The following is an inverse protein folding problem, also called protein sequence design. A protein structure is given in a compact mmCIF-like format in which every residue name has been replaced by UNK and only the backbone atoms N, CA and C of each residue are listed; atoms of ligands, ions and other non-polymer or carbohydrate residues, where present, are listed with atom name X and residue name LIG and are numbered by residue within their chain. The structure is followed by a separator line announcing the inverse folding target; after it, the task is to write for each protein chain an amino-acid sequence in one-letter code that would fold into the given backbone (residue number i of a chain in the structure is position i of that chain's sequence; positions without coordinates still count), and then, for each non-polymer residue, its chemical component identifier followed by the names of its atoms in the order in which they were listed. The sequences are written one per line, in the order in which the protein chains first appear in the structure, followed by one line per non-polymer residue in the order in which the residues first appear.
data_IF_711425803837
#
_entry.id   IF_711425803837
#
_cell.length_a   1.000
_cell.length_b   1.000
_cell.length_c   1.000
_cell.angle_alpha   90.00
_cell.angle_beta   90.00
_cell.angle_gamma   90.00
#
_symmetry.space_group_name_H-M   'P 1'
#
loop_
_entity.id
_entity.type
_entity.pdbx_description
1 polymer ?
#
# COMPACT_ATOMS: atom_id res chain seq x y z
N UNK A 1 -3.10 -11.18 -29.53
CA UNK A 1 -2.78 -10.79 -28.31
C UNK A 1 -3.74 -10.26 -27.91
N UNK A 2 -4.85 -11.46 -27.12
CA UNK A 2 -6.26 -10.03 -26.62
C UNK A 2 -5.74 -9.48 -25.68
N UNK A 3 -6.37 -8.30 -25.86
CA UNK A 3 -6.28 -7.19 -24.96
C UNK A 3 -7.04 -7.43 -23.75
N UNK A 4 -6.64 -7.29 -22.74
CA UNK A 4 -6.63 -7.34 -21.32
C UNK A 4 -8.16 -6.68 -20.87
N UNK A 5 -9.14 -6.85 -20.37
CA UNK A 5 -10.51 -5.82 -20.30
C UNK A 5 -10.61 -5.63 -18.77
N UNK A 6 -9.65 -4.19 -19.36
CA UNK A 6 -9.73 -3.39 -17.94
C UNK A 6 -10.61 -2.62 -17.70
N UNK A 7 -12.21 -3.39 -18.54
CA UNK A 7 -13.62 -2.24 -18.26
C UNK A 7 -13.81 -2.66 -16.42
N UNK A 8 -14.43 -1.43 -16.12
CA UNK A 8 -14.92 -1.00 -14.92
C UNK A 8 -16.34 -2.08 -14.89
N UNK A 9 -16.66 -2.70 -15.48
CA UNK A 9 -18.20 -3.29 -15.70
C UNK A 9 -18.18 -4.73 -15.22
N UNK A 10 -16.56 -5.18 -15.61
CA UNK A 10 -16.14 -6.72 -15.50
C UNK A 10 -15.28 -6.59 -14.65
N UNK A 11 -14.67 -6.14 -13.65
CA UNK A 11 -13.77 -5.84 -12.52
C UNK A 11 -14.52 -5.37 -11.64
N UNK A 12 -15.67 -5.12 -11.04
CA UNK A 12 -15.98 -3.76 -10.52
C UNK A 12 -15.38 -4.28 -8.60
N UNK A 13 -15.28 -5.69 -9.02
CA UNK A 13 -14.65 -6.08 -7.35
C UNK A 13 -13.58 -5.94 -7.13
N UNK A 14 -12.88 -6.39 -8.20
CA UNK A 14 -11.15 -5.94 -8.23
C UNK A 14 -11.18 -4.12 -7.52
N UNK A 15 -11.65 -3.28 -8.26
CA UNK A 15 -11.57 -2.06 -8.08
C UNK A 15 -11.80 -1.64 -6.81
N UNK A 16 -12.81 -2.20 -6.10
CA UNK A 16 -13.45 -1.91 -4.73
C UNK A 16 -12.65 -2.26 -3.76
N UNK A 17 -12.29 -4.04 -4.26
CA UNK A 17 -10.84 -3.89 -2.99
C UNK A 17 -10.14 -3.20 -3.20
N UNK A 18 -9.10 -3.32 -4.41
CA UNK A 18 -7.92 -2.08 -4.16
C UNK A 18 -8.04 -0.72 -4.05
N UNK A 19 -9.80 -0.21 -4.00
CA UNK A 19 -10.22 1.21 -3.28
C UNK A 19 -10.59 1.04 -1.87
N UNK A 20 -10.51 0.15 -1.36
CA UNK A 20 -11.14 -0.35 -0.05
C UNK A 20 -9.58 -0.53 0.82
N UNK A 21 -8.68 -1.10 0.48
CA UNK A 21 -7.38 -1.35 0.50
C UNK A 21 -6.51 0.03 0.71
N UNK A 22 -6.78 1.14 -0.26
CA UNK A 22 -6.50 1.85 -0.47
C UNK A 22 -6.73 2.95 1.01
N UNK A 23 -8.22 3.47 0.43
CA UNK A 23 -8.35 4.08 2.08
C UNK A 23 -7.92 3.59 3.63
N UNK A 24 -7.50 2.12 3.47
CA UNK A 24 -6.72 2.08 5.01
C UNK A 24 -5.54 1.96 5.33
N UNK A 25 -4.66 2.13 3.80
CA UNK A 25 -3.22 2.84 3.92
C UNK A 25 -2.95 4.53 4.08
N UNK A 26 -4.66 5.34 3.57
CA UNK A 26 -4.36 6.52 3.63
C UNK A 26 -4.59 7.38 5.04
N UNK A 27 -4.98 5.71 6.02
CA UNK A 27 -4.93 6.11 7.36
C UNK A 27 -3.33 5.91 7.55
N UNK A 28 -2.73 5.42 7.31
CA UNK A 28 -1.20 5.61 7.69
C UNK A 28 -0.15 6.31 7.33
N UNK A 29 -0.45 7.35 5.73
CA UNK A 29 -0.22 8.08 5.21
C UNK A 29 -0.41 9.76 6.90
N UNK A 30 -1.82 9.49 7.11
CA UNK A 30 -2.25 10.33 7.87
C UNK A 30 -1.44 10.24 9.34
N UNK A 31 -1.19 9.29 9.98
CA UNK A 31 -0.14 9.00 11.27
C UNK A 31 0.89 9.73 10.44
N UNK A 32 1.34 9.34 9.53
CA UNK A 32 3.11 10.10 9.28
C UNK A 32 2.94 11.17 9.44
N UNK A 33 1.76 12.01 8.58
CA UNK A 33 1.70 13.61 8.57
C UNK A 33 1.44 14.05 9.77
N UNK A 34 0.81 13.27 10.34
CA UNK A 34 0.79 13.92 12.06
C UNK A 34 2.08 13.48 12.66
N UNK A 35 2.92 12.97 12.87
CA UNK A 35 4.45 12.31 13.67
C UNK A 35 5.35 13.74 12.82
N UNK A 36 4.84 14.01 11.41
CA UNK A 36 5.58 14.79 10.99
C UNK A 36 5.57 16.07 11.84
N UNK A 37 4.04 17.12 12.18
CA UNK A 37 3.17 18.36 12.81
C UNK A 37 3.88 17.91 14.10
N UNK A 38 4.16 17.15 14.54
CA UNK A 38 4.55 17.11 16.24
C UNK A 38 6.24 16.30 16.37
N UNK A 39 6.94 16.41 15.07
CA UNK A 39 8.18 16.18 14.96
C UNK A 39 9.23 16.62 16.37
N UNK A 40 9.03 18.08 16.47
CA UNK A 40 9.59 18.80 17.82
C UNK A 40 9.30 17.89 18.76
N UNK A 41 7.89 17.75 19.15
CA UNK A 41 7.95 17.41 20.58
C UNK A 41 8.02 16.08 20.74
N UNK A 42 8.12 15.10 19.36
CA UNK A 42 8.51 13.71 19.93
C UNK A 42 9.97 13.55 19.71
N UNK A 43 10.85 14.79 19.24
CA UNK A 43 12.49 14.55 19.20
C UNK A 43 12.62 13.80 17.74
N UNK A 44 11.54 13.32 17.12
CA UNK A 44 11.44 12.92 15.83
C UNK A 44 12.75 13.71 14.80
N UNK A 45 13.82 12.49 14.17
CA UNK A 45 14.81 13.03 13.20
C UNK A 45 14.01 13.00 11.73
N UNK A 46 14.29 14.45 11.16
CA UNK A 46 13.50 14.53 10.25
C UNK A 46 13.62 13.78 8.93
N UNK A 47 15.08 13.29 8.88
CA UNK A 47 15.83 11.93 7.87
C UNK A 47 14.77 11.14 7.88
N UNK A 48 13.80 10.66 9.37
CA UNK A 48 12.83 9.74 8.86
C UNK A 48 11.90 9.68 7.98
N UNK A 49 11.08 10.84 7.64
CA UNK A 49 10.00 11.51 6.80
C UNK A 49 10.48 10.81 5.94
N UNK A 50 11.33 11.66 5.39
CA UNK A 50 11.93 11.38 4.26
C UNK A 50 12.12 10.05 3.48
N UNK A 51 12.64 9.30 4.36
CA UNK A 51 12.43 7.45 3.85
C UNK A 51 10.74 7.14 4.62
N UNK A 52 9.69 7.35 5.18
CA UNK A 52 8.73 6.95 5.30
C UNK A 52 7.60 7.20 3.84
N UNK A 53 7.99 8.55 3.87
CA UNK A 53 6.71 9.41 3.22
C UNK A 53 7.52 9.26 1.65
N UNK A 54 9.06 8.31 1.47
CA UNK A 54 9.27 7.82 0.06
C UNK A 54 9.05 6.56 0.05
N UNK A 55 8.66 5.84 0.90
CA UNK A 55 7.80 4.65 0.49
C UNK A 55 6.73 4.86 0.58
N UNK A 56 6.09 5.42 1.41
CA UNK A 56 4.26 5.93 0.87
C UNK A 56 4.44 6.15 -0.72
N UNK A 57 4.86 6.75 -1.42
CA UNK A 57 5.00 7.40 -2.63
C UNK A 57 5.51 5.51 -3.64
N UNK A 58 6.25 4.77 -3.04
CA UNK A 58 6.35 3.69 -3.68
C UNK A 58 5.09 2.70 -3.40
N UNK A 59 4.31 2.61 -2.58
CA UNK A 59 3.10 1.91 -2.16
C UNK A 59 2.22 2.33 -2.72
N UNK A 60 1.97 3.62 -2.97
CA UNK A 60 1.33 4.69 -4.15
C UNK A 60 1.47 3.95 -5.66
N UNK A 61 2.73 4.32 -6.05
CA UNK A 61 3.06 3.16 -7.19
C UNK A 61 2.73 2.22 -7.28
N UNK A 62 3.30 1.34 -6.57
CA UNK A 62 2.49 0.00 -6.62
C UNK A 62 1.37 -0.14 -6.60
N UNK A 63 0.41 0.34 -6.12
CA UNK A 63 -1.60 0.48 -6.02
C UNK A 63 -1.73 0.48 -7.06
N UNK A 64 -1.04 2.22 -8.12
CA UNK A 64 -1.01 2.26 -9.33
C UNK A 64 -1.08 1.08 -10.17
N UNK A 65 0.20 1.00 -10.17
CA UNK A 65 0.46 -0.59 -11.08
C UNK A 65 -0.54 -1.71 -10.96
N UNK A 66 -1.23 -1.96 -9.92
CA UNK A 66 -2.04 -2.64 -9.53
C UNK A 66 -3.47 -2.30 -10.49
N UNK A 67 -3.85 -1.33 -10.54
CA UNK A 67 -5.15 -0.66 -11.46
C UNK A 67 -4.60 -0.63 -12.57
N UNK A 68 -3.64 -0.41 -12.88
CA UNK A 68 -3.00 -1.01 -14.72
C UNK A 68 -2.74 -2.80 -14.87
N UNK A 69 -2.84 -3.44 -13.90
CA UNK A 69 -2.69 -4.84 -14.07
C UNK A 69 -1.50 -5.26 -14.42
N UNK A 70 -0.78 -4.58 -13.81
CA UNK A 70 1.33 -4.80 -13.71
C UNK A 70 0.88 -6.38 -12.36
N UNK A 71 1.59 -7.19 -12.58
CA UNK A 71 2.36 -8.36 -11.99
C UNK A 71 3.28 -7.85 -10.79
N UNK A 72 4.28 -6.79 -10.98
CA UNK A 72 4.79 -6.25 -10.60
C UNK A 72 4.11 -5.31 -9.26
N UNK A 73 3.37 -4.28 -9.43
CA UNK A 73 2.60 -4.17 -8.78
C UNK A 73 1.52 -4.92 -7.40
N UNK A 74 1.39 -5.71 -7.97
CA UNK A 74 0.90 -7.00 -6.83
C UNK A 74 2.10 -7.33 -5.87
N UNK A 75 3.46 -7.26 -6.29
CA UNK A 75 4.59 -8.31 -5.60
C UNK A 75 5.38 -6.98 -4.76
N UNK A 76 5.32 -5.50 -5.62
CA UNK A 76 6.21 -4.72 -4.82
C UNK A 76 4.95 -4.06 -3.79
N UNK A 77 3.57 -3.69 -3.81
CA UNK A 77 2.75 -3.54 -2.84
C UNK A 77 3.10 -4.07 -1.01
N UNK A 78 2.81 -5.33 -0.85
CA UNK A 78 3.02 -5.81 0.13
C UNK A 78 4.73 -5.46 0.62
N UNK A 79 5.57 -5.82 -0.22
CA UNK A 79 6.74 -5.61 0.18
C UNK A 79 7.44 -4.07 0.78
N UNK A 80 6.68 -3.30 0.09
CA UNK A 80 6.97 -1.60 0.15
C UNK A 80 5.99 -1.45 1.45
N UNK A 81 4.64 -2.01 1.34
CA UNK A 81 4.05 -1.58 3.18
C UNK A 81 4.76 -2.29 4.03
N UNK A 82 5.52 -3.57 4.49
CA UNK A 82 6.11 -4.35 5.38
C UNK A 82 7.48 -3.29 5.19
N UNK A 83 8.20 -2.54 4.49
CA UNK A 83 9.04 -1.91 4.67
C UNK A 83 8.67 -0.50 5.38
N UNK A 84 7.27 0.06 5.08
CA UNK A 84 7.08 1.28 5.98
C UNK A 84 7.14 0.89 7.31
N UNK A 85 6.56 0.00 7.33
CA UNK A 85 6.24 -0.96 8.74
C UNK A 85 7.42 -1.01 9.59
N UNK A 86 8.34 -1.59 8.99
CA UNK A 86 9.68 -1.69 9.53
C UNK A 86 10.47 -0.74 9.95
N UNK A 87 10.38 0.48 9.14
CA UNK A 87 11.12 2.16 9.44
C UNK A 87 10.60 2.64 10.59
N UNK A 88 8.88 2.53 10.79
CA UNK A 88 8.33 2.86 12.25
C UNK A 88 8.96 1.90 13.09
N UNK A 89 8.90 0.31 13.16
CA UNK A 89 9.25 0.03 14.50
C UNK A 89 10.96 -0.34 14.19
N UNK A 90 11.63 0.46 13.52
CA UNK A 90 13.22 0.27 13.53
C UNK A 90 13.20 1.83 14.40
N UNK A 91 12.52 2.61 13.90
CA UNK A 91 13.11 4.06 14.43
C UNK A 91 12.46 4.51 15.02
N UNK A 92 11.13 4.20 15.53
CA UNK A 92 10.03 5.13 16.45
C UNK A 92 9.53 4.05 17.51
N UNK A 93 10.16 2.58 17.09
CA UNK A 93 9.61 1.41 17.84
C UNK A 93 7.92 1.16 18.10
N UNK A 94 7.30 1.76 16.91
CA UNK A 94 5.49 1.94 17.21
C UNK A 94 5.29 1.11 15.84
N UNK A 95 4.37 0.35 16.51
CA UNK A 95 3.51 -0.47 15.67
C UNK A 95 2.77 -0.27 15.47
N UNK A 96 2.60 -0.07 14.07
CA UNK A 96 1.80 0.62 13.05
C UNK A 96 0.20 -0.16 12.62
N UNK A 97 -0.54 -0.41 13.85
CA UNK A 97 -2.01 -1.21 13.02
C UNK A 97 -2.20 -0.73 11.18
N UNK A 98 -2.47 0.41 11.11
CA UNK A 98 -2.73 0.92 9.79
C UNK A 98 -1.94 -0.25 8.48
N UNK A 99 -0.37 -0.31 8.95
CA UNK A 99 0.17 -1.11 8.02
C UNK A 99 -0.53 -2.73 8.02
N UNK A 100 -0.50 -3.01 9.38
CA UNK A 100 -0.78 -4.83 9.19
C UNK A 100 -2.08 -5.01 9.00
N UNK A 101 -2.84 -3.89 9.09
CA UNK A 101 -4.21 -4.25 8.40
C UNK A 101 -4.47 -4.23 7.09
N UNK A 102 -3.98 -2.87 6.38
CA UNK A 102 -3.30 -3.29 4.86
C UNK A 102 -2.76 -4.68 4.37
N UNK A 103 -1.59 -4.93 5.18
CA UNK A 103 -1.04 -6.09 4.81
C UNK A 103 -2.23 -7.62 4.75
N UNK A 104 -2.99 -7.62 5.60
CA UNK A 104 -4.27 -8.35 6.64
C UNK A 104 -5.22 -8.68 4.85
N UNK A 105 -5.84 -7.20 4.79
CA UNK A 105 -6.87 -6.95 3.96
C UNK A 105 -5.97 -7.32 2.68
N UNK A 106 -5.03 -6.95 2.68
CA UNK A 106 -3.79 -7.50 1.18
C UNK A 106 -4.16 -9.20 0.63
N UNK A 107 -3.64 -9.70 2.01
CA UNK A 107 -3.26 -11.15 1.50
C UNK A 107 -4.73 -11.73 1.53
N UNK A 108 -5.53 -11.48 2.36
CA UNK A 108 -6.95 -12.01 2.90
C UNK A 108 -7.76 -11.38 2.01
N UNK A 109 -8.24 -10.30 1.38
CA UNK A 109 -9.38 -10.04 0.08
C UNK A 109 -8.35 -9.90 -1.10
N UNK A 110 -7.47 -8.64 -1.05
CA UNK A 110 -6.96 -8.23 -2.37
C UNK A 110 -6.09 -9.67 -3.25
N UNK A 111 -5.61 -10.54 -2.37
CA UNK A 111 -5.13 -12.05 -3.32
C UNK A 111 -6.01 -12.82 -4.00
N UNK A 112 -7.27 -12.54 -3.35
CA UNK A 112 -8.59 -13.44 -3.89
C UNK A 112 -8.64 -12.80 -4.91
N UNK A 113 -8.93 -11.21 -5.11
CA UNK A 113 -9.33 -10.76 -6.81
C UNK A 113 -8.25 -10.75 -7.56
N UNK A 114 -7.03 -10.95 -6.94
CA UNK A 114 -5.48 -10.93 -7.76
C UNK A 114 -5.77 -12.56 -8.55
N UNK A 115 -5.86 -12.96 -7.65
CA UNK A 115 -5.51 -14.92 -8.07
C UNK A 115 -6.08 -15.38 -9.44
N UNK A 116 -7.30 -15.16 -9.49
CA UNK A 116 -8.08 -15.85 -10.88
C UNK A 116 -7.80 -14.79 -11.91
N UNK A 117 -7.23 -13.55 -11.85
CA UNK A 117 -6.86 -12.68 -12.69
C UNK A 117 -5.46 -13.30 -13.28
N UNK A 118 -3.99 -13.81 -12.31
CA UNK A 118 -3.10 -13.48 -12.51
C UNK A 118 -2.24 -13.84 -13.72
N UNK A 119 -3.52 -15.03 -14.63
CA UNK A 119 -2.66 -14.91 -15.96
C UNK A 119 -3.03 -14.15 -17.00
N UNK A 120 -3.90 -13.14 -16.43
CA UNK A 120 -4.17 -11.55 -17.35
C UNK A 120 -3.19 -10.70 -17.02
N UNK A 121 -2.82 -10.89 -15.91
CA UNK A 121 -1.56 -9.52 -15.74
C UNK A 121 -0.78 -9.06 -16.54
N UNK A 122 0.23 -8.09 -16.53
CA UNK A 122 0.98 -8.29 -17.35
C UNK A 122 2.66 -7.77 -16.78
#
# INVERSE_FOLDING_TARGET
MNSVDRSYKNNKDYYIIFGLILLVFILSINTDLAEYSQHQSLNIPRGFFYYTLGVDFLVLFSWLLILFFRKLGVVLFPVFVLLHFSLHNYFLSTYLYSDITVLFLFVGIGLIAVIPRWNILK
#
